data_IF_007904703893
#
_entry.id   IF_007904703893
#
_cell.length_a   1.000
_cell.length_b   1.000
_cell.length_c   1.000
_cell.angle_alpha   90.00
_cell.angle_beta   90.00
_cell.angle_gamma   90.00
#
_symmetry.space_group_name_H-M   'P 1'
#
loop_
_entity.id
_entity.type
_entity.pdbx_description
1 polymer ?
#
# COMPACT_ATOMS: atom_id res chain seq x y z
N UNK A 1 17.87 20.54 -10.07
CA UNK A 1 18.52 21.58 -8.53
C UNK A 1 18.26 20.50 -7.31
N UNK A 2 19.22 19.92 -6.50
CA UNK A 2 18.75 18.84 -5.27
C UNK A 2 19.35 20.07 -4.40
N UNK A 3 18.53 20.44 -3.23
CA UNK A 3 19.22 21.77 -2.23
C UNK A 3 19.90 20.82 -1.18
N UNK A 4 21.08 21.61 -0.92
CA UNK A 4 21.32 21.22 0.39
C UNK A 4 20.72 21.11 1.38
N UNK A 5 20.23 20.10 2.23
CA UNK A 5 19.63 20.42 3.66
C UNK A 5 19.82 21.78 4.45
N UNK A 6 21.43 21.61 4.68
CA UNK A 6 21.91 22.11 5.85
C UNK A 6 22.09 23.71 5.71
N UNK A 7 22.14 24.32 4.07
CA UNK A 7 22.10 25.69 4.10
C UNK A 7 21.84 26.40 2.52
N UNK A 8 20.49 25.11 1.94
CA UNK A 8 19.65 25.72 0.29
C UNK A 8 20.51 25.58 -0.73
N UNK A 9 22.35 25.60 -0.67
CA UNK A 9 23.25 25.44 -1.66
C UNK A 9 23.02 24.57 -2.94
N UNK A 10 23.17 24.42 -3.63
CA UNK A 10 22.98 23.33 -4.59
C UNK A 10 24.00 22.27 -4.45
N UNK A 11 23.29 21.05 -4.21
CA UNK A 11 24.15 19.48 -3.74
C UNK A 11 24.08 18.31 -5.28
N UNK A 12 23.77 19.16 -6.06
CA UNK A 12 23.73 18.36 -7.42
C UNK A 12 25.30 17.66 -7.54
N UNK A 13 26.11 18.48 -7.34
CA UNK A 13 27.58 17.34 -7.39
C UNK A 13 27.95 16.98 -5.99
N UNK A 14 27.01 16.92 -5.17
CA UNK A 14 27.96 16.47 -3.36
C UNK A 14 27.35 14.89 -2.96
N UNK A 15 26.68 15.33 -2.28
CA UNK A 15 26.03 13.71 -1.77
C UNK A 15 24.75 13.77 -1.66
N UNK A 16 24.56 12.74 -2.52
CA UNK A 16 22.36 12.62 -2.65
C UNK A 16 21.76 11.45 -2.18
N UNK A 17 21.20 11.54 -1.52
CA UNK A 17 19.96 10.47 -1.02
C UNK A 17 18.59 10.45 -1.55
N UNK A 18 17.72 9.34 -3.07
CA UNK A 18 17.44 9.22 -3.36
C UNK A 18 16.99 8.46 -4.00
N UNK A 19 15.52 7.30 -4.52
CA UNK A 19 16.02 6.58 -5.36
C UNK A 19 16.04 7.30 -7.14
N UNK A 20 16.92 5.97 -8.10
CA UNK A 20 17.47 6.29 -8.69
C UNK A 20 16.55 5.19 -9.77
N UNK A 21 15.69 6.02 -10.60
CA UNK A 21 15.78 7.42 -11.26
C UNK A 21 14.84 8.30 -11.24
N UNK A 22 14.46 8.59 -9.95
CA UNK A 22 13.79 9.63 -9.77
C UNK A 22 14.11 10.97 -9.77
N UNK A 23 12.81 12.30 -9.94
CA UNK A 23 13.24 13.10 -10.13
C UNK A 23 13.92 13.69 -8.74
N UNK A 24 14.41 14.96 -9.33
CA UNK A 24 15.67 15.52 -8.31
C UNK A 24 14.68 16.28 -6.87
N UNK A 25 13.31 16.58 -7.13
CA UNK A 25 12.15 16.90 -5.95
C UNK A 25 12.19 15.71 -5.27
N UNK A 26 12.19 14.75 -5.93
CA UNK A 26 12.10 13.44 -4.62
C UNK A 26 13.81 12.77 -4.20
N UNK A 27 14.56 14.02 -4.10
CA UNK A 27 16.00 13.36 -3.57
C UNK A 27 16.10 14.58 -2.57
N UNK A 28 16.99 14.51 -1.92
CA UNK A 28 17.90 15.29 -0.76
C UNK A 28 19.41 15.35 -0.72
N UNK A 29 19.81 16.00 -0.30
CA UNK A 29 22.11 16.25 -0.72
C UNK A 29 22.57 17.21 0.33
N UNK A 30 23.56 16.78 0.56
CA UNK A 30 24.73 17.95 0.81
C UNK A 30 25.28 18.20 0.18
N UNK A 31 25.87 19.39 0.13
CA UNK A 31 27.21 20.10 -0.66
C UNK A 31 28.12 19.65 0.14
N UNK A 32 29.48 19.59 -0.48
CA UNK A 32 30.50 19.26 0.19
C UNK A 32 31.20 19.73 1.76
N UNK A 33 30.90 21.23 1.90
CA UNK A 33 30.88 21.53 2.84
C UNK A 33 30.24 20.91 4.30
N UNK A 34 28.85 20.79 3.84
CA UNK A 34 28.20 20.19 4.69
C UNK A 34 27.74 18.56 5.02
N UNK A 35 28.91 17.61 4.53
CA UNK A 35 29.19 16.18 3.81
C UNK A 35 29.51 15.35 5.46
N UNK A 36 29.17 15.63 6.11
CA UNK A 36 29.20 14.83 7.38
C UNK A 36 28.70 13.49 7.57
N UNK A 37 28.70 12.50 8.77
CA UNK A 37 27.66 10.98 8.63
C UNK A 37 26.47 11.62 9.65
N UNK A 38 26.99 12.65 10.60
CA UNK A 38 25.82 13.27 10.91
C UNK A 38 24.51 13.93 10.60
N UNK A 39 25.11 14.91 9.45
CA UNK A 39 24.02 15.43 8.30
C UNK A 39 23.13 14.71 7.57
N UNK A 40 24.39 13.50 6.95
CA UNK A 40 23.88 12.40 6.52
C UNK A 40 22.50 11.83 7.03
N UNK A 41 22.60 11.24 8.18
CA UNK A 41 21.56 10.76 8.99
C UNK A 41 20.45 11.75 8.77
N UNK A 42 20.62 13.32 9.41
CA UNK A 42 19.33 14.00 9.36
C UNK A 42 18.84 13.74 7.75
N UNK A 43 19.76 14.04 6.48
CA UNK A 43 19.18 13.88 5.36
C UNK A 43 18.34 12.72 5.14
N UNK A 44 18.77 11.36 5.53
CA UNK A 44 17.95 10.16 5.18
C UNK A 44 16.66 9.89 6.25
N UNK A 45 16.58 10.83 7.58
CA UNK A 45 15.61 10.89 8.13
C UNK A 45 14.50 11.69 7.38
N UNK A 46 14.71 13.38 6.88
CA UNK A 46 14.08 14.70 6.29
C UNK A 46 13.39 14.05 5.24
N UNK A 47 14.56 13.01 3.91
CA UNK A 47 13.79 12.30 2.80
C UNK A 47 12.79 11.43 3.45
N UNK A 48 12.56 10.38 4.50
CA UNK A 48 11.90 9.78 4.68
C UNK A 48 10.41 10.36 5.11
N UNK A 49 10.43 11.43 5.50
CA UNK A 49 9.68 12.76 5.66
C UNK A 49 8.81 12.90 4.42
N UNK A 50 9.79 13.67 3.52
CA UNK A 50 9.28 13.88 2.06
C UNK A 50 7.97 12.74 1.31
N UNK A 51 8.79 11.51 1.43
CA UNK A 51 8.68 10.50 0.68
C UNK A 51 7.33 10.22 1.39
N UNK A 52 7.07 9.94 2.63
CA UNK A 52 5.72 10.19 3.79
C UNK A 52 4.93 10.89 3.42
N UNK A 53 4.60 12.00 2.76
CA UNK A 53 3.94 12.83 2.49
C UNK A 53 3.78 13.02 0.98
N UNK A 54 4.47 12.57 0.10
CA UNK A 54 4.53 12.75 -1.13
C UNK A 54 3.21 11.35 -1.51
N UNK A 55 3.58 10.09 -0.97
CA UNK A 55 3.11 8.99 -0.96
C UNK A 55 1.41 9.20 -0.31
N UNK A 56 1.02 10.23 0.82
CA UNK A 56 -0.13 11.15 0.86
C UNK A 56 -0.80 11.74 0.62
N UNK A 57 -0.19 12.75 0.00
CA UNK A 57 -0.40 13.38 -1.06
C UNK A 57 -0.98 12.74 -2.75
N UNK A 58 -0.46 11.72 -3.00
CA UNK A 58 -0.74 10.84 -3.96
C UNK A 58 -1.64 9.95 -3.76
N UNK A 59 -1.87 9.51 -2.37
CA UNK A 59 -3.23 8.91 -1.92
C UNK A 59 -4.53 9.83 -1.92
N UNK A 60 -4.67 10.59 -1.20
CA UNK A 60 -5.45 11.65 -1.62
C UNK A 60 -5.67 12.03 -2.92
N UNK A 61 -5.12 12.49 -3.53
CA UNK A 61 -5.43 12.97 -5.30
C UNK A 61 -5.92 11.45 -6.05
N UNK A 62 -5.52 10.21 -5.37
CA UNK A 62 -5.96 9.28 -6.31
C UNK A 62 -7.21 8.24 -5.26
N UNK A 63 -7.46 8.70 -4.43
CA UNK A 63 -8.31 7.90 -3.35
C UNK A 63 -9.83 7.94 -4.13
N UNK A 64 -9.71 8.92 -5.18
CA UNK A 64 -11.34 9.33 -5.71
C UNK A 64 -11.06 7.91 -6.99
N UNK A 65 -10.16 7.69 -7.44
CA UNK A 65 -9.59 6.70 -8.51
C UNK A 65 -9.94 5.64 -8.17
N UNK A 66 -9.59 5.22 -6.81
CA UNK A 66 -9.84 3.81 -5.76
C UNK A 66 -11.31 3.77 -5.63
N UNK A 67 -12.02 3.18 -6.74
CA UNK A 67 -13.68 3.50 -6.52
C UNK A 67 -13.98 2.37 -5.25
N UNK A 68 -15.06 2.74 -4.89
CA UNK A 68 -15.67 2.32 -3.59
C UNK A 68 -15.11 0.69 -3.74
N UNK A 69 -14.41 -0.02 -2.60
CA UNK A 69 -14.29 -1.38 -3.00
C UNK A 69 -15.31 -2.57 -2.91
N UNK A 70 -15.25 -3.16 -4.14
CA UNK A 70 -16.17 -3.68 -4.30
C UNK A 70 -16.31 -4.78 -3.35
N UNK A 71 -17.65 -5.13 -2.81
CA UNK A 71 -17.50 -6.02 -2.20
C UNK A 71 -17.88 -7.50 -2.96
N UNK A 72 -17.14 -8.62 -1.90
CA UNK A 72 -17.61 -9.75 -3.11
C UNK A 72 -18.33 -10.65 -2.16
N UNK A 73 -19.59 -11.66 -2.25
CA UNK A 73 -20.20 -12.71 -1.58
C UNK A 73 -19.20 -14.01 -1.93
N UNK A 74 -18.22 -14.36 -0.72
CA UNK A 74 -18.03 -15.74 -0.55
C UNK A 74 -18.54 -16.63 -0.08
N UNK A 75 -18.89 -17.82 -0.63
CA UNK A 75 -19.81 -18.96 -0.21
C UNK A 75 -18.42 -19.81 -0.18
N UNK A 76 -17.90 -21.02 0.53
CA UNK A 76 -17.29 -21.86 0.91
C UNK A 76 -18.30 -23.22 1.42
N UNK A 77 -17.99 -24.31 0.55
CA UNK A 77 -18.39 -25.19 1.01
C UNK A 77 -17.22 -26.48 1.55
N UNK A 78 -17.25 -27.12 2.59
CA UNK A 78 -16.11 -27.85 2.77
C UNK A 78 -16.51 -29.36 2.64
N UNK A 79 -15.61 -29.96 2.70
CA UNK A 79 -15.67 -31.71 1.98
C UNK A 79 -16.39 -32.65 3.29
N UNK A 80 -16.11 -31.88 4.22
CA UNK A 80 -16.92 -32.78 5.25
C UNK A 80 -18.52 -32.71 5.90
N UNK A 81 -18.51 -31.52 4.50
CA UNK A 81 -20.13 -31.23 4.55
C UNK A 81 -20.79 -29.49 5.29
N UNK A 82 -20.05 -29.10 5.25
CA UNK A 82 -20.54 -28.05 5.48
C UNK A 82 -20.18 -26.61 5.17
N UNK A 83 -21.26 -25.58 5.03
CA UNK A 83 -20.84 -24.58 4.23
C UNK A 83 -20.64 -23.22 5.08
N UNK A 84 -19.72 -22.26 4.57
CA UNK A 84 -20.26 -21.38 5.17
C UNK A 84 -19.92 -19.81 3.70
N UNK A 85 -20.63 -18.74 4.77
CA UNK A 85 -21.17 -18.09 3.66
C UNK A 85 -20.40 -16.10 4.08
N UNK A 86 -19.57 -15.71 3.39
CA UNK A 86 -18.98 -14.09 3.85
C UNK A 86 -19.13 -12.93 3.25
N UNK A 87 -19.28 -12.02 3.55
CA UNK A 87 -18.54 -10.80 2.66
C UNK A 87 -17.88 -10.84 2.67
N UNK A 88 -16.36 -9.76 1.58
CA UNK A 88 -15.21 -9.78 1.93
C UNK A 88 -14.62 -8.87 0.39
N UNK A 89 -13.64 -7.93 0.95
CA UNK A 89 -12.83 -7.02 -0.44
C UNK A 89 -11.72 -8.25 -1.14
N UNK A 90 -11.46 -9.10 -0.69
CA UNK A 90 -10.75 -9.36 -1.46
C UNK A 90 -10.60 -11.69 -1.15
N UNK A 91 -10.17 -12.29 -2.09
CA UNK A 91 -9.92 -13.55 -1.79
C UNK A 91 -8.60 -14.39 -2.67
N UNK A 92 -7.60 -14.31 -2.27
CA UNK A 92 -6.82 -14.92 -2.87
C UNK A 92 -6.22 -16.40 -2.49
N UNK A 93 -5.80 -17.48 -3.15
CA UNK A 93 -5.03 -18.70 -2.93
C UNK A 93 -3.90 -18.08 -2.53
N UNK A 94 -3.15 -19.08 -1.51
CA UNK A 94 -2.08 -18.74 -1.36
C UNK A 94 -1.09 -19.99 -1.66
N UNK A 95 0.54 -19.76 -1.84
CA UNK A 95 0.93 -20.93 -1.99
C UNK A 95 1.36 -21.70 -1.00
N UNK A 96 1.01 -21.50 0.08
CA UNK A 96 1.02 -22.38 1.20
C UNK A 96 -0.31 -23.01 1.37
N UNK A 97 -1.33 -23.09 0.76
CA UNK A 97 -2.09 -24.09 0.53
C UNK A 97 -3.94 -23.73 1.44
N UNK A 98 -3.71 -21.98 1.47
CA UNK A 98 -4.55 -21.56 1.96
C UNK A 98 -5.27 -20.88 1.10
N UNK A 99 -6.46 -20.40 1.27
CA UNK A 99 -7.38 -19.55 1.03
C UNK A 99 -6.88 -18.03 2.19
N UNK A 100 -6.61 -16.99 1.66
CA UNK A 100 -6.91 -15.60 2.11
C UNK A 100 -8.06 -15.28 2.08
N UNK A 101 -8.40 -14.64 2.77
CA UNK A 101 -9.69 -13.91 2.73
C UNK A 101 -9.73 -12.21 3.30
N UNK A 102 -9.20 -11.77 2.71
CA UNK A 102 -10.01 -10.02 2.87
C UNK A 102 -11.24 -9.64 3.47
N UNK A 103 -11.87 -9.89 4.81
CA UNK A 103 -12.75 -9.02 5.82
C UNK A 103 -13.13 -7.83 5.05
N UNK A 104 -14.30 -7.60 5.39
CA UNK A 104 -14.65 -5.82 5.13
C UNK A 104 -14.01 -5.16 6.44
N UNK A 105 -13.96 -5.30 7.80
CA UNK A 105 -13.14 -4.91 8.75
C UNK A 105 -12.24 -4.87 8.79
N UNK A 106 -11.10 -5.29 7.51
CA UNK A 106 -10.24 -4.99 7.46
C UNK A 106 -9.34 -6.74 7.68
N UNK A 107 -9.88 -7.13 8.36
CA UNK A 107 -8.93 -8.56 9.40
C UNK A 107 -8.80 -9.53 7.89
N UNK A 108 -8.28 -10.45 8.26
CA UNK A 108 -7.59 -11.54 7.73
C UNK A 108 -8.34 -12.72 7.71
N UNK A 109 -8.93 -13.58 7.28
CA UNK A 109 -9.14 -15.04 7.65
C UNK A 109 -8.37 -15.79 6.53
N UNK A 110 -8.16 -17.35 7.25
CA UNK A 110 -7.50 -18.20 6.35
C UNK A 110 -8.33 -19.71 6.35
N UNK A 111 -8.83 -20.48 5.29
CA UNK A 111 -9.18 -21.18 5.05
C UNK A 111 -8.37 -22.74 4.36
N UNK A 112 -7.87 -23.78 5.08
CA UNK A 112 -7.34 -24.69 4.52
C UNK A 112 -7.54 -24.91 3.46
N UNK A 113 -7.09 -25.16 1.87
CA UNK A 113 -7.58 -25.45 0.81
C UNK A 113 -8.05 -26.56 0.73
N UNK A 114 -7.00 -28.00 1.31
CA UNK A 114 -7.71 -29.30 1.60
C UNK A 114 -8.17 -29.41 1.75
N UNK A 115 -9.44 -28.22 2.99
CA UNK A 115 -10.43 -28.64 3.42
C UNK A 115 -11.73 -28.67 2.74
N UNK A 116 -11.34 -27.39 1.48
CA UNK A 116 -12.56 -27.04 0.69
C UNK A 116 -12.81 -28.02 -0.22
N UNK A 117 -14.25 -27.87 -0.67
CA UNK A 117 -14.74 -28.81 -1.50
C UNK A 117 -14.82 -27.96 -3.16
N UNK A 118 -15.24 -26.51 -2.95
CA UNK A 118 -15.14 -25.67 -3.73
C UNK A 118 -15.63 -24.16 -3.14
N UNK A 119 -14.95 -22.92 -4.09
CA UNK A 119 -15.42 -21.95 -3.18
C UNK A 119 -15.58 -21.05 -4.50
N UNK A 120 -16.76 -19.91 -4.42
CA UNK A 120 -17.49 -19.27 -5.14
C UNK A 120 -17.51 -18.04 -4.63
N UNK A 121 -17.33 -16.52 -5.74
CA UNK A 121 -17.20 -15.33 -5.41
C UNK A 121 -18.43 -14.78 -6.47
N UNK A 122 -19.47 -13.98 -5.92
CA UNK A 122 -20.00 -13.21 -6.45
C UNK A 122 -20.13 -11.56 -5.96
N UNK A 123 -20.29 -10.95 -6.57
CA UNK A 123 -20.08 -9.64 -6.50
C UNK A 123 -21.47 -9.22 -5.42
N UNK A 124 -21.66 -8.30 -4.51
CA UNK A 124 -22.47 -8.04 -3.73
C UNK A 124 -23.19 -6.62 -4.46
N UNK A 125 -24.41 -6.70 -5.09
CA UNK A 125 -25.08 -5.03 -5.54
C UNK A 125 -24.65 -3.94 -4.17
N UNK A 126 -23.90 -3.13 -4.76
CA UNK A 126 -23.75 -1.72 -3.70
C UNK A 126 -25.33 -1.59 -3.59
N UNK A 127 -25.28 -0.57 -2.63
CA UNK A 127 -26.91 -0.78 -2.28
C UNK A 127 -27.06 0.54 -2.88
N UNK A 128 -28.06 0.33 -3.11
CA UNK A 128 -28.95 1.86 -3.92
C UNK A 128 -28.89 2.79 -3.46
N UNK A 129 -28.38 4.00 -4.10
CA UNK A 129 -28.38 5.46 -3.68
C UNK A 129 -29.59 5.46 -3.31
N UNK A 130 -30.49 5.69 -2.12
CA UNK A 130 -31.63 5.73 -1.80
C UNK A 130 -31.28 7.55 -1.93
N UNK A 131 -31.91 8.34 -2.43
CA UNK A 131 -32.45 10.12 -2.49
C UNK A 131 -32.98 10.14 -1.48
N UNK A 132 -32.09 10.40 -0.46
CA UNK A 132 -32.63 10.90 0.81
C UNK A 132 -32.84 13.10 0.59
#
# INVERSE_FOLDING_TARGET
>A
MIPCLACGADASTGWVHGFVPSPDSLKMGLCREHDTPDNRKLVKAAWRALMEREIHAMNELSGHKAGVPQVWRLEVAFIDGGEVTHDCLDCTPTPHGTLQVLLPDRTLRFFPLAQIRRYDLRPVPAPAAGKA
#
